data_IF_453909781404
#
_entry.id   IF_453909781404
#
_cell.length_a   1.000
_cell.length_b   1.000
_cell.length_c   1.000
_cell.angle_alpha   90.00
_cell.angle_beta   90.00
_cell.angle_gamma   90.00
#
_symmetry.space_group_name_H-M   'P 1'
#
loop_
_entity.id
_entity.type
_entity.pdbx_description
1 polymer ?
#
# COMPACT_ATOMS: atom_id res chain seq x y z
N UNK A 1 -36.18 56.85 -20.60
CA UNK A 1 -35.28 57.32 -19.47
C UNK A 1 -35.88 56.67 -18.20
N UNK A 2 -36.93 55.53 -18.25
CA UNK A 2 -37.34 54.60 -17.20
C UNK A 2 -36.38 53.06 -17.60
N UNK A 3 -36.28 53.21 -18.48
CA UNK A 3 -35.75 51.56 -19.02
C UNK A 3 -34.04 51.55 -18.77
N UNK A 4 -33.53 53.09 -19.14
CA UNK A 4 -31.63 53.08 -18.38
C UNK A 4 -31.69 52.94 -17.21
N UNK A 5 -32.55 53.61 -16.03
CA UNK A 5 -32.38 53.19 -14.76
C UNK A 5 -32.24 51.56 -14.73
N UNK A 6 -33.52 51.17 -14.86
CA UNK A 6 -33.74 49.61 -14.67
C UNK A 6 -32.07 48.50 -15.24
N UNK A 7 -32.11 48.80 -16.59
CA UNK A 7 -30.26 48.23 -17.07
C UNK A 7 -29.14 48.42 -16.02
N UNK A 8 -29.45 49.71 -15.40
CA UNK A 8 -28.14 49.96 -14.36
C UNK A 8 -28.44 49.05 -12.91
N UNK A 9 -29.36 49.34 -12.45
CA UNK A 9 -29.68 48.77 -11.36
C UNK A 9 -29.38 46.89 -11.45
N UNK A 10 -29.81 46.87 -12.36
CA UNK A 10 -29.76 45.18 -12.81
C UNK A 10 -28.30 44.78 -12.77
N UNK A 11 -27.51 45.33 -13.97
CA UNK A 11 -25.67 45.39 -13.57
C UNK A 11 -24.90 44.92 -12.53
N UNK A 12 -25.79 46.02 -11.22
CA UNK A 12 -24.79 46.46 -10.24
C UNK A 12 -25.34 45.00 -9.19
N UNK A 13 -26.00 44.28 -9.66
CA UNK A 13 -26.72 42.89 -8.72
C UNK A 13 -25.79 41.62 -9.15
N UNK A 14 -25.43 41.87 -10.05
CA UNK A 14 -24.25 40.87 -10.76
C UNK A 14 -22.93 40.69 -10.41
N UNK A 15 -22.64 41.98 -9.85
CA UNK A 15 -21.12 42.13 -9.55
C UNK A 15 -20.44 41.55 -7.78
N UNK A 16 -20.39 40.50 -7.51
CA UNK A 16 -20.15 39.86 -6.07
C UNK A 16 -19.75 38.79 -6.16
N UNK A 17 -18.94 38.97 -7.79
CA UNK A 17 -17.47 37.40 -7.65
C UNK A 17 -16.54 38.26 -6.29
N UNK A 18 -16.90 37.95 -5.41
CA UNK A 18 -15.84 37.88 -4.78
C UNK A 18 -14.90 36.57 -4.89
N UNK A 19 -13.88 36.89 -5.03
CA UNK A 19 -12.78 36.35 -5.24
C UNK A 19 -12.57 35.39 -3.85
N UNK A 20 -13.01 34.54 -3.38
CA UNK A 20 -12.30 34.16 -2.36
C UNK A 20 -11.31 33.90 -1.91
N UNK A 21 -10.18 33.73 -1.30
CA UNK A 21 -8.99 34.41 -1.17
C UNK A 21 -8.31 33.02 -1.88
N UNK A 22 -7.30 32.88 -2.93
CA UNK A 22 -7.14 31.41 -2.85
C UNK A 22 -6.27 30.91 -1.72
N UNK A 23 -7.01 30.36 -0.80
CA UNK A 23 -5.47 29.43 0.54
C UNK A 23 -4.80 29.13 -0.07
N UNK A 24 -3.84 29.35 0.26
CA UNK A 24 -2.11 29.34 -0.18
C UNK A 24 -2.33 27.93 0.84
N UNK A 25 -1.53 27.16 -0.18
CA UNK A 25 -1.24 25.29 0.68
C UNK A 25 -0.59 25.92 1.98
N UNK A 26 0.29 26.49 2.19
CA UNK A 26 0.68 27.24 3.54
C UNK A 26 -0.09 27.68 4.39
N UNK A 27 -1.65 28.39 4.49
CA UNK A 27 -2.32 28.26 5.32
C UNK A 27 -3.22 26.91 5.94
N UNK A 28 -3.13 26.15 4.90
CA UNK A 28 -3.35 24.12 5.40
C UNK A 28 -2.57 24.14 6.81
N UNK A 29 -3.07 24.39 7.94
CA UNK A 29 -2.40 24.25 9.15
C UNK A 29 -1.87 22.57 8.91
N UNK A 30 -0.82 22.15 8.51
CA UNK A 30 -0.08 20.99 8.79
C UNK A 30 -0.09 20.58 10.25
N UNK A 31 0.19 19.66 10.65
CA UNK A 31 0.51 19.51 11.85
C UNK A 31 2.34 19.44 12.22
N UNK A 32 2.70 20.22 13.09
CA UNK A 32 4.24 20.12 12.47
C UNK A 32 4.97 18.74 12.93
N UNK A 33 4.29 18.03 11.82
CA UNK A 33 5.09 16.57 11.75
C UNK A 33 7.06 16.55 11.97
N UNK A 34 7.63 15.95 12.57
CA UNK A 34 9.03 15.88 12.17
C UNK A 34 8.91 13.99 12.32
N UNK A 35 9.77 13.95 11.57
CA UNK A 35 10.15 12.20 11.59
C UNK A 35 11.58 12.17 11.89
N UNK A 36 11.85 11.84 13.21
CA UNK A 36 13.45 11.47 13.66
C UNK A 36 13.78 9.32 13.42
N UNK A 37 15.04 9.65 12.09
CA UNK A 37 15.42 8.33 12.32
C UNK A 37 16.02 7.60 13.02
N UNK A 38 15.46 6.44 13.96
CA UNK A 38 16.19 5.85 14.78
C UNK A 38 17.03 4.48 14.69
N UNK A 39 17.15 3.88 13.50
CA UNK A 39 18.13 3.14 13.50
C UNK A 39 17.83 2.56 12.08
N UNK A 40 18.52 1.29 11.74
CA UNK A 40 18.50 0.86 10.24
C UNK A 40 19.03 -0.67 10.76
N UNK A 41 18.48 -1.83 10.58
CA UNK A 41 18.98 -2.92 10.33
C UNK A 41 18.85 -3.91 8.62
N UNK A 42 20.09 -4.32 8.37
CA UNK A 42 20.22 -4.86 7.66
C UNK A 42 19.85 -6.75 7.68
N UNK A 43 18.96 -7.33 6.93
CA UNK A 43 18.80 -8.65 7.14
C UNK A 43 19.91 -9.00 6.35
N UNK A 44 20.88 -10.39 6.35
CA UNK A 44 21.72 -10.85 6.29
C UNK A 44 20.90 -11.68 4.39
N UNK A 45 21.39 -12.00 3.64
CA UNK A 45 20.91 -12.90 2.73
C UNK A 45 20.77 -14.42 3.08
N UNK A 46 19.70 -14.61 3.56
CA UNK A 46 18.86 -16.12 3.56
C UNK A 46 18.34 -16.53 3.28
N UNK A 47 17.90 -18.20 3.69
CA UNK A 47 16.80 -18.89 3.56
C UNK A 47 16.36 -18.63 4.46
N UNK A 48 14.79 -18.90 4.56
CA UNK A 48 14.16 -19.52 5.57
C UNK A 48 12.90 -20.48 4.45
N UNK A 49 12.72 -21.40 5.46
CA UNK A 49 12.27 -22.61 4.86
C UNK A 49 11.64 -23.46 3.37
N UNK A 50 13.38 -23.04 2.80
CA UNK A 50 13.45 -23.06 1.16
C UNK A 50 12.57 -22.08 0.37
N UNK A 51 12.36 -20.61 1.41
CA UNK A 51 12.70 -19.39 0.44
C UNK A 51 13.69 -18.12 0.72
N UNK A 52 14.20 -17.65 -0.41
CA UNK A 52 14.79 -16.48 -0.73
C UNK A 52 13.79 -15.75 0.46
N UNK A 53 14.81 -15.12 1.41
CA UNK A 53 14.37 -13.65 2.27
C UNK A 53 14.98 -12.72 1.78
N UNK A 54 13.54 -12.03 0.90
CA UNK A 54 14.09 -10.65 0.09
C UNK A 54 13.13 -10.16 -0.65
N UNK A 55 13.15 -8.61 -1.61
CA UNK A 55 12.18 -8.28 -2.51
C UNK A 55 11.13 -7.82 -1.05
N UNK A 56 11.38 -7.64 0.35
CA UNK A 56 10.34 -7.05 1.13
C UNK A 56 9.98 -5.59 0.75
N UNK A 57 8.56 -5.34 0.67
CA UNK A 57 8.10 -4.14 -0.27
C UNK A 57 7.04 -3.65 1.15
N UNK A 58 6.70 -4.31 1.54
CA UNK A 58 5.76 -3.97 2.44
C UNK A 58 5.80 -4.17 4.18
N UNK A 59 5.48 -3.64 5.09
CA UNK A 59 5.65 -3.79 6.61
C UNK A 59 4.05 -3.67 7.08
N UNK A 60 3.98 -4.37 8.32
CA UNK A 60 2.58 -4.42 9.26
C UNK A 60 2.90 -5.15 10.27
N UNK A 61 2.62 -4.17 11.83
CA UNK A 61 2.84 -4.46 12.78
C UNK A 61 1.39 -5.13 13.51
N UNK A 62 1.63 -6.87 13.67
CA UNK A 62 0.67 -7.51 14.71
C UNK A 62 0.61 -7.13 16.02
N UNK A 63 -0.46 -5.94 16.47
CA UNK A 63 0.21 -5.37 17.97
C UNK A 63 -0.33 -7.33 19.06
N UNK A 64 -0.89 -8.17 18.60
CA UNK A 64 -1.55 -8.86 19.59
C UNK A 64 -0.60 -9.86 19.84
N UNK A 65 0.29 -9.89 18.77
CA UNK A 65 1.16 -11.18 18.89
C UNK A 65 3.08 -10.43 19.00
N UNK A 66 2.98 -9.19 18.97
CA UNK A 66 3.98 -8.50 18.79
C UNK A 66 4.95 -8.98 17.67
N UNK A 67 4.67 -8.82 16.31
CA UNK A 67 5.32 -9.58 15.51
C UNK A 67 4.93 -8.28 14.35
N UNK A 68 6.32 -8.03 13.49
CA UNK A 68 6.63 -7.63 12.40
C UNK A 68 5.69 -8.62 11.07
N UNK A 69 5.13 -8.18 10.12
CA UNK A 69 4.64 -8.83 9.01
C UNK A 69 5.61 -8.46 7.85
N UNK A 70 6.28 -8.60 6.84
CA UNK A 70 6.56 -8.36 5.89
C UNK A 70 6.41 -9.52 4.46
N UNK A 71 5.85 -8.11 3.69
CA UNK A 71 5.30 -8.80 2.03
C UNK A 71 6.68 -8.98 1.57
N UNK A 72 6.93 -10.15 0.58
CA UNK A 72 7.95 -9.71 -0.97
C UNK A 72 6.79 -9.99 -2.01
N UNK A 73 7.98 -8.70 -2.61
CA UNK A 73 7.00 -8.31 -4.07
C UNK A 73 7.56 -9.46 -5.08
N UNK A 74 8.56 -10.82 -5.08
CA UNK A 74 8.43 -11.56 -5.63
C UNK A 74 6.73 -11.90 -6.15
N UNK A 75 7.01 -11.73 -7.89
CA UNK A 75 5.85 -11.50 -8.51
C UNK A 75 5.47 -13.87 -8.90
N UNK A 76 5.78 -14.55 -7.34
CA UNK A 76 5.67 -15.49 -7.69
C UNK A 76 6.96 -16.78 -8.39
N UNK A 77 8.20 -15.97 -8.71
CA UNK A 77 9.26 -15.82 -9.49
C UNK A 77 10.57 -17.02 -8.91
N UNK A 78 10.59 -16.27 -7.86
CA UNK A 78 11.54 -17.17 -6.89
C UNK A 78 10.80 -18.05 -6.41
N UNK A 79 9.94 -17.93 -5.47
CA UNK A 79 9.43 -18.89 -4.82
C UNK A 79 7.73 -18.59 -4.43
N UNK A 80 6.81 -19.54 -4.45
CA UNK A 80 5.41 -18.82 -4.14
C UNK A 80 5.08 -17.37 -3.47
N UNK A 81 4.43 -16.67 -3.85
CA UNK A 81 4.15 -15.29 -2.98
C UNK A 81 3.61 -15.86 -1.64
N UNK A 82 4.45 -14.57 -1.07
CA UNK A 82 4.69 -15.33 0.68
C UNK A 82 4.77 -13.40 1.29
N UNK A 83 4.85 -13.60 2.53
CA UNK A 83 4.82 -13.11 3.74
C UNK A 83 5.80 -13.46 4.83
N UNK A 84 6.75 -13.26 5.30
CA UNK A 84 7.31 -13.48 6.75
C UNK A 84 6.45 -13.01 7.64
N UNK A 85 6.74 -13.88 9.16
CA UNK A 85 6.73 -13.23 10.22
C UNK A 85 7.72 -12.95 11.08
N UNK A 86 8.22 -11.82 11.31
CA UNK A 86 9.37 -11.32 11.91
C UNK A 86 9.02 -10.95 13.27
N UNK A 87 10.79 -11.43 14.30
CA UNK A 87 10.59 -10.41 15.72
C UNK A 87 11.71 -9.97 15.58
N UNK A 88 11.35 -8.95 16.25
CA UNK A 88 12.27 -7.46 16.46
C UNK A 88 12.42 -7.26 17.75
N UNK A 89 13.94 -7.66 18.22
CA UNK A 89 14.47 -7.03 19.23
C UNK A 89 14.97 -5.61 18.95
N UNK A 90 14.61 -4.80 20.41
CA UNK A 90 15.58 -3.25 20.42
C UNK A 90 16.03 -3.37 21.27
N UNK A 91 17.28 -2.67 21.14
CA UNK A 91 18.10 -2.36 22.20
C UNK A 91 18.07 -0.78 22.72
N UNK A 92 17.78 -0.36 23.66
CA UNK A 92 17.71 0.98 23.95
C UNK A 92 18.62 1.41 24.29
N UNK A 93 19.18 2.76 23.84
CA UNK A 93 20.47 3.04 23.77
C UNK A 93 20.74 4.34 25.11
N UNK A 94 21.86 4.33 25.70
CA UNK A 94 22.43 4.95 26.80
C UNK A 94 21.82 6.70 26.41
N UNK A 95 21.33 7.31 25.19
CA UNK A 95 21.04 8.68 25.14
C UNK A 95 19.38 8.49 24.81
N UNK A 96 18.48 7.43 24.87
CA UNK A 96 17.53 7.31 24.80
C UNK A 96 16.78 7.03 23.33
N UNK A 97 17.81 6.62 22.54
CA UNK A 97 17.72 6.60 21.44
C UNK A 97 17.08 5.06 21.19
N UNK A 98 16.67 4.63 20.21
CA UNK A 98 15.98 3.21 20.25
C UNK A 98 16.53 2.52 18.75
N UNK A 99 17.53 1.45 19.05
CA UNK A 99 18.31 0.93 18.01
C UNK A 99 17.67 -0.34 17.85
N UNK A 100 17.93 -1.15 16.61
CA UNK A 100 17.15 -2.44 15.96
C UNK A 100 18.39 -3.49 16.21
N UNK A 101 18.49 -4.29 17.60
CA UNK A 101 19.40 -5.28 17.96
C UNK A 101 19.32 -6.87 17.23
N UNK A 102 18.17 -6.93 16.48
CA UNK A 102 18.30 -8.13 15.73
C UNK A 102 16.90 -8.16 15.00
N UNK A 103 16.53 -8.74 13.79
CA UNK A 103 15.77 -8.85 13.39
C UNK A 103 15.77 -10.39 12.60
N UNK A 104 14.75 -11.18 13.67
CA UNK A 104 14.14 -12.91 13.58
C UNK A 104 13.25 -13.37 12.55
N UNK A 105 14.09 -13.96 11.40
CA UNK A 105 12.30 -14.55 10.46
C UNK A 105 11.87 -16.31 11.49
N UNK A 106 10.75 -15.97 11.47
CA UNK A 106 10.14 -17.16 12.48
C UNK A 106 8.76 -17.77 11.66
N UNK A 107 9.08 -17.43 10.48
CA UNK A 107 7.55 -17.73 10.12
C UNK A 107 7.91 -17.56 8.64
N UNK A 108 7.09 -18.22 7.46
CA UNK A 108 6.70 -17.52 6.39
C UNK A 108 4.95 -18.45 6.09
N UNK A 109 4.29 -17.67 5.29
CA UNK A 109 3.16 -17.59 5.14
C UNK A 109 3.05 -17.35 3.41
N UNK A 110 2.23 -18.39 2.74
CA UNK A 110 2.10 -18.43 1.83
C UNK A 110 1.07 -18.11 1.11
N UNK A 111 0.84 -17.28 -0.18
CA UNK A 111 -0.54 -16.53 -0.10
C UNK A 111 -1.36 -17.27 -1.18
N UNK A 112 -2.68 -17.87 -0.67
CA UNK A 112 -3.25 -18.85 -1.76
C UNK A 112 -4.56 -17.90 -2.49
N UNK A 113 -4.86 -18.16 -3.59
CA UNK A 113 -5.95 -18.02 -3.92
C UNK A 113 -7.69 -18.48 -3.25
N UNK A 114 -8.56 -18.49 -3.65
CA UNK A 114 -10.21 -18.69 -3.06
C UNK A 114 -10.07 -19.81 -3.12
N UNK A 115 -9.00 -21.06 -4.39
CA UNK A 115 -9.45 -22.77 -4.42
C UNK A 115 -8.39 -22.75 -3.50
N UNK A 116 -7.42 -22.06 -2.52
CA UNK A 116 -6.04 -22.86 -1.74
C UNK A 116 -5.06 -22.74 -2.46
N UNK A 117 -4.61 -22.74 -3.73
CA UNK A 117 -3.59 -22.88 -4.50
C UNK A 117 -3.22 -21.69 -4.70
N UNK A 118 -1.50 -21.52 -4.83
CA UNK A 118 -0.98 -20.69 -4.76
C UNK A 118 -0.90 -19.80 -6.37
N UNK A 119 -0.46 -18.62 -6.04
CA UNK A 119 -0.26 -17.86 -7.41
C UNK A 119 0.94 -18.52 -8.25
N UNK A 120 0.32 -18.22 -9.39
CA UNK A 120 1.18 -19.06 -10.42
C UNK A 120 2.59 -17.72 -10.78
N UNK A 121 3.53 -17.76 -11.67
CA UNK A 121 4.75 -17.02 -11.28
C UNK A 121 3.96 -15.53 -12.43
N UNK A 122 4.50 -14.21 -11.82
CA UNK A 122 3.92 -13.47 -12.94
C UNK A 122 1.98 -13.12 -12.67
N UNK A 123 1.65 -13.49 -11.68
CA UNK A 123 0.17 -13.16 -11.81
C UNK A 123 -0.07 -12.41 -10.78
N UNK A 124 0.57 -11.90 -9.79
CA UNK A 124 0.79 -11.12 -8.60
C UNK A 124 1.64 -10.30 -8.65
N UNK A 125 1.77 -8.96 -7.93
CA UNK A 125 3.19 -8.22 -7.78
C UNK A 125 2.71 -7.71 -6.51
N UNK A 126 3.23 -8.24 -5.15
CA UNK A 126 2.88 -7.78 -4.16
C UNK A 126 3.35 -6.42 -3.10
N UNK A 127 3.16 -5.00 -2.94
CA UNK A 127 3.48 -3.77 -3.08
C UNK A 127 3.62 -3.60 -1.19
N UNK A 128 1.89 -4.24 -0.42
CA UNK A 128 1.79 -3.94 0.53
C UNK A 128 1.13 -4.33 1.29
N UNK A 129 1.17 -4.62 3.19
CA UNK A 129 0.61 -5.39 4.01
C UNK A 129 0.22 -4.73 5.24
N UNK A 130 -0.92 -4.61 5.86
CA UNK A 130 -1.77 -4.16 6.71
C UNK A 130 -2.07 -5.12 7.77
N UNK A 131 -1.95 -5.04 8.95
CA UNK A 131 -2.90 -5.68 9.70
C UNK A 131 -4.29 -5.92 9.81
N UNK A 132 -5.11 -6.49 9.62
CA UNK A 132 -6.94 -6.49 10.29
C UNK A 132 -7.13 -6.20 11.22
N UNK A 133 -6.46 -6.10 12.31
CA UNK A 133 -7.08 -6.13 13.64
C UNK A 133 -7.02 -7.57 14.24
N UNK A 134 -7.11 -8.78 13.51
CA UNK A 134 -7.13 -9.92 13.75
C UNK A 134 -7.33 -10.79 12.69
N UNK A 135 -6.11 -12.07 13.26
CA UNK A 135 -5.82 -13.10 12.34
C UNK A 135 -5.72 -13.27 11.08
N UNK A 136 -5.58 -11.65 10.14
CA UNK A 136 -5.67 -11.74 9.38
C UNK A 136 -4.59 -10.55 8.26
N UNK A 137 -4.03 -10.69 6.89
CA UNK A 137 -3.88 -8.86 6.77
C UNK A 137 -4.49 -8.67 5.52
N UNK A 138 -4.32 -7.55 5.14
CA UNK A 138 -4.65 -6.93 3.53
C UNK A 138 -3.27 -7.22 3.03
N UNK A 139 -3.27 -7.50 1.84
CA UNK A 139 -1.97 -7.37 0.78
C UNK A 139 -2.64 -6.34 -0.69
N UNK A 140 -2.05 -5.85 -0.44
CA UNK A 140 -2.08 -4.82 -2.01
C UNK A 140 -1.32 -5.36 -3.20
N UNK A 141 -1.80 -5.44 -4.59
CA UNK A 141 -1.20 -6.21 -5.51
C UNK A 141 -1.46 -4.99 -6.32
N UNK A 142 -0.26 -4.33 -7.17
CA UNK A 142 -0.58 -3.97 -8.58
C UNK A 142 -0.49 -5.23 -9.77
N UNK A 143 -0.60 -6.10 -9.50
CA UNK A 143 -0.94 -6.91 -10.94
C UNK A 143 0.06 -6.76 -11.77
N UNK A 144 0.03 -6.85 -13.30
CA UNK A 144 0.23 -6.58 -13.84
C UNK A 144 -0.68 -5.63 -15.01
N UNK A 145 -0.73 -5.06 -15.19
CA UNK A 145 -2.10 -4.13 -15.65
C UNK A 145 -1.52 -4.16 -17.68
N UNK A 146 -0.60 -4.17 -18.20
CA UNK A 146 0.03 -4.42 -19.37
C UNK A 146 0.32 -5.81 -19.36
N UNK A 147 -0.45 -6.66 -18.75
CA UNK A 147 -0.66 -8.08 -19.34
C UNK A 147 -2.27 -8.37 -18.83
N UNK A 148 -2.88 -7.32 -18.76
CA UNK A 148 -4.24 -7.64 -18.51
C UNK A 148 -4.37 -8.52 -16.69
N UNK A 149 -3.31 -8.26 -16.45
CA UNK A 149 -4.24 -8.75 -14.57
C UNK A 149 -3.74 -7.88 -13.77
N UNK A 150 -5.21 -7.55 -13.43
CA UNK A 150 -5.96 -6.77 -12.38
C UNK A 150 -5.08 -6.31 -11.01
N UNK A 151 -5.03 -5.27 -10.42
CA UNK A 151 -4.42 -4.77 -9.55
C UNK A 151 -5.51 -5.38 -8.14
N UNK A 152 -5.00 -5.75 -6.85
CA UNK A 152 -5.91 -6.05 -6.32
C UNK A 152 -5.58 -5.72 -4.46
N UNK A 153 -6.77 -5.80 -3.57
CA UNK A 153 -6.66 -5.25 -1.84
C UNK A 153 -7.16 -6.53 -1.74
N UNK A 154 -6.68 -7.46 -1.15
CA UNK A 154 -7.09 -8.93 -0.58
C UNK A 154 -6.77 -9.11 0.90
N UNK A 155 -7.96 -9.64 1.43
CA UNK A 155 -7.66 -10.52 2.77
C UNK A 155 -7.08 -11.81 2.67
N UNK A 156 -5.96 -11.98 3.52
CA UNK A 156 -5.65 -13.15 3.57
C UNK A 156 -5.44 -13.93 5.22
N UNK A 157 -5.93 -15.15 5.25
CA UNK A 157 -5.72 -15.51 6.39
C UNK A 157 -4.08 -15.86 6.87
N UNK A 158 -3.99 -15.49 8.38
CA UNK A 158 -2.30 -15.32 9.05
C UNK A 158 -2.28 -16.56 9.56
N UNK A 159 -2.71 -17.78 9.19
CA UNK A 159 -1.89 -19.22 9.29
C UNK A 159 -1.90 -19.67 8.02
N UNK A 160 -2.80 -19.80 7.30
CA UNK A 160 -3.14 -20.77 6.17
C UNK A 160 -2.96 -19.83 4.81
N UNK A 161 -2.34 -18.97 5.24
CA UNK A 161 -2.24 -17.90 3.31
C UNK A 161 -3.69 -18.00 2.87
N UNK A 162 -5.21 -18.08 3.09
CA UNK A 162 -5.94 -18.47 2.23
C UNK A 162 -6.69 -16.98 1.96
N UNK A 163 -6.94 -16.49 0.84
CA UNK A 163 -7.79 -15.62 0.93
C UNK A 163 -9.18 -15.69 1.16
N UNK A 164 -9.76 -14.83 1.81
CA UNK A 164 -10.67 -14.24 2.62
C UNK A 164 -11.60 -13.79 1.97
N UNK A 165 -11.05 -12.41 1.68
CA UNK A 165 -11.53 -11.19 1.01
C UNK A 165 -11.06 -10.81 -0.41
N UNK A 166 -11.45 -10.36 -1.10
CA UNK A 166 -11.13 -8.94 -1.80
C UNK A 166 -12.14 -8.06 -1.89
N UNK A 167 -11.51 -6.91 -1.80
CA UNK A 167 -12.03 -5.54 -1.76
C UNK A 167 -12.62 -4.96 -3.39
N UNK A 168 -13.53 -3.99 -3.36
CA UNK A 168 -13.64 -3.40 -4.40
C UNK A 168 -12.38 -2.39 -4.63
N UNK A 169 -11.99 -2.79 -6.35
CA UNK A 169 -11.60 -1.64 -6.72
C UNK A 169 -12.17 -1.09 -7.72
N UNK A 170 -11.71 0.74 -7.18
CA UNK A 170 -13.43 1.65 -8.34
C UNK A 170 -12.39 1.14 -9.83
N UNK A 171 -13.11 1.77 -11.03
CA UNK A 171 -12.69 1.33 -11.95
C UNK A 171 -11.64 1.90 -12.66
N UNK A 172 -11.55 3.30 -12.24
CA UNK A 172 -10.60 4.01 -12.08
C UNK A 172 -8.92 3.28 -12.46
N UNK A 173 -8.83 2.68 -11.70
CA UNK A 173 -7.77 1.76 -11.22
C UNK A 173 -7.12 0.23 -11.41
N UNK A 174 -8.67 -0.33 -12.94
CA UNK A 174 -8.52 -1.38 -13.48
C UNK A 174 -8.02 -1.02 -14.91
N UNK A 175 -7.46 -2.00 -16.00
CA UNK A 175 -7.02 -2.07 -16.00
C UNK A 175 -8.10 -1.95 -18.02
N UNK A 176 -8.16 -0.85 -18.57
CA UNK A 176 -9.33 -1.17 -19.98
C UNK A 176 -8.89 -1.90 -21.05
N UNK A 177 -9.82 -3.26 -20.99
CA UNK A 177 -9.25 -4.18 -21.74
C UNK A 177 -9.50 -3.78 -23.56
N UNK A 178 -9.52 -2.84 -23.79
CA UNK A 178 -9.27 -2.75 -25.36
C UNK A 178 -7.77 -2.11 -25.71
N UNK A 179 -7.03 -1.90 -25.13
CA UNK A 179 -5.28 -1.46 -25.70
C UNK A 179 -4.17 -1.79 -24.86
N UNK A 180 -4.17 -2.48 -24.85
CA UNK A 180 -2.38 -3.20 -24.13
C UNK A 180 -1.30 -1.87 -24.52
N UNK A 181 -1.44 -2.09 -25.44
CA UNK A 181 -0.34 -0.38 -26.33
C UNK A 181 -0.68 0.64 -25.79
N UNK A 182 -1.72 1.42 -24.83
CA UNK A 182 -2.04 2.24 -24.17
C UNK A 182 -3.06 2.03 -23.24
N UNK A 183 -1.93 1.66 -21.91
CA UNK A 183 -2.64 1.52 -20.83
C UNK A 183 -2.79 3.19 -20.15
N UNK A 184 -4.12 3.94 -20.27
CA UNK A 184 -4.21 5.28 -19.60
C UNK A 184 -4.78 5.23 -18.43
N UNK A 185 -5.11 4.37 -17.94
CA UNK A 185 -5.93 3.67 -16.61
C UNK A 185 -6.09 2.22 -16.44
N UNK A 186 -5.67 2.17 -14.77
CA UNK A 186 -4.87 0.94 -14.00
C UNK A 186 -3.97 1.79 -13.16
N UNK A 187 -3.28 0.83 -12.26
CA UNK A 187 -2.06 1.26 -11.30
C UNK A 187 -0.94 1.02 -12.25
N UNK A 188 0.33 1.87 -12.14
CA UNK A 188 1.27 1.84 -13.06
C UNK A 188 1.98 1.04 -12.49
N UNK A 189 2.93 0.29 -12.93
CA UNK A 189 3.90 -1.10 -12.64
C UNK A 189 4.77 -0.22 -12.12
N UNK A 190 5.45 -0.74 -10.65
CA UNK A 190 6.29 -0.42 -9.96
C UNK A 190 5.97 1.15 -9.39
N UNK A 191 4.43 1.67 -9.39
CA UNK A 191 4.17 3.21 -9.02
C UNK A 191 2.91 3.00 -8.01
N UNK A 192 2.81 2.27 -7.92
CA UNK A 192 1.71 1.90 -6.75
C UNK A 192 1.42 1.15 -5.33
N UNK A 193 1.92 1.71 -4.33
CA UNK A 193 2.42 1.78 -3.08
C UNK A 193 0.74 1.97 -2.38
#
# INVERSE_FOLDING_TARGET
MLWVVVIIFLSSLTTTCSFLPAITAEERTFLNLSVDFLGEYQLPQTEFKNTVVGGLSGLAYDRERDRFLAVSDDRSRLAPARFYTLKLTFNPTDTGNIGIENVEVEDVTFLKDKNGETFLPGTLDPEGIAWSGKDSVFISSEGATNQGIAPFIRQFDIATGKQLQNLKIPQRYLPNNTDLETVSNGIQDNLGF
#
